data_IF_788569235001
#
_entry.id   IF_788569235001
#
_cell.length_a   1.000
_cell.length_b   1.000
_cell.length_c   1.000
_cell.angle_alpha   90.00
_cell.angle_beta   90.00
_cell.angle_gamma   90.00
#
_symmetry.space_group_name_H-M   'P 1'
#
loop_
_entity.id
_entity.type
_entity.pdbx_description
1 polymer ?
#
# COMPACT_ATOMS: atom_id res chain seq x y z
N UNK A 1 -3.56 -12.97 -7.44
CA UNK A 1 -3.00 -11.93 -5.64
C UNK A 1 -4.08 -11.00 -5.47
N UNK A 2 -4.77 -10.70 -4.65
CA UNK A 2 -5.57 -9.26 -4.44
C UNK A 2 -5.11 -8.14 -4.21
N UNK A 3 -5.82 -6.81 -4.75
CA UNK A 3 -5.47 -5.94 -4.34
C UNK A 3 -5.37 -5.22 -3.11
N UNK A 4 -5.12 -4.09 -2.38
CA UNK A 4 -4.93 -3.58 -1.15
C UNK A 4 -5.06 -2.00 -1.53
N UNK A 5 -5.87 -1.12 -1.09
CA UNK A 5 -5.84 -0.24 -0.91
C UNK A 5 -4.92 0.71 0.29
N UNK A 6 -4.08 1.48 0.15
CA UNK A 6 -3.03 1.44 1.19
C UNK A 6 -3.08 3.01 1.25
N UNK A 7 -3.09 3.16 3.14
CA UNK A 7 -2.81 4.86 3.49
C UNK A 7 -1.60 5.01 4.02
N UNK A 8 -1.18 6.12 3.87
CA UNK A 8 0.50 6.30 4.28
C UNK A 8 0.55 7.16 5.07
N UNK A 9 1.42 7.85 5.80
CA UNK A 9 2.04 8.95 6.49
C UNK A 9 2.53 9.91 5.35
N UNK A 10 1.80 10.82 4.57
CA UNK A 10 1.78 11.40 3.92
C UNK A 10 3.52 12.62 3.89
N UNK A 11 4.25 12.86 5.37
CA UNK A 11 5.47 13.11 5.35
C UNK A 11 6.54 12.49 4.91
N UNK A 12 6.14 10.90 4.92
CA UNK A 12 7.39 9.87 4.99
C UNK A 12 6.59 9.13 3.21
N UNK A 13 5.89 9.63 2.56
CA UNK A 13 5.28 9.13 1.13
C UNK A 13 5.97 8.53 0.33
N UNK A 14 7.30 9.36 -0.28
CA UNK A 14 8.14 8.73 -0.63
C UNK A 14 9.40 7.72 -0.18
N UNK A 15 9.53 7.88 0.99
CA UNK A 15 9.88 6.64 1.89
C UNK A 15 9.14 4.81 1.39
N UNK A 16 7.98 5.65 2.19
CA UNK A 16 7.16 4.40 2.36
C UNK A 16 6.96 3.70 0.54
N UNK A 17 6.83 4.42 -0.40
CA UNK A 17 6.87 4.01 -1.59
C UNK A 17 8.26 3.22 -1.90
N UNK A 18 8.98 3.21 -1.76
CA UNK A 18 10.39 3.05 -1.80
C UNK A 18 10.10 1.48 -1.17
N UNK A 19 10.14 1.40 0.05
CA UNK A 19 9.46 0.21 0.66
C UNK A 19 8.79 -0.38 0.07
N UNK A 20 7.65 -0.04 -0.11
CA UNK A 20 6.77 -1.12 -0.82
C UNK A 20 6.83 -1.69 -2.37
N UNK A 21 8.03 -0.74 -2.71
CA UNK A 21 8.17 -1.51 -4.29
C UNK A 21 9.26 -2.26 -4.35
N UNK A 22 10.40 -2.22 -3.05
CA UNK A 22 11.66 -3.24 -2.20
C UNK A 22 10.78 -4.52 -2.31
N UNK A 23 9.78 -4.65 -1.34
CA UNK A 23 8.73 -6.18 -0.76
C UNK A 23 7.50 -6.34 -1.94
N UNK A 24 7.28 -5.43 -2.41
CA UNK A 24 5.72 -5.74 -3.43
C UNK A 24 6.02 -5.66 -4.53
N UNK A 25 5.49 -6.92 -5.09
CA UNK A 25 6.07 -6.38 -7.46
C UNK A 25 5.44 -5.56 -7.58
N UNK A 26 4.40 -5.43 -7.22
CA UNK A 26 2.85 -4.38 -7.81
C UNK A 26 2.82 -2.90 -7.44
N UNK A 27 3.30 -2.10 -7.32
CA UNK A 27 2.74 -0.63 -6.34
C UNK A 27 2.61 0.44 -7.12
N UNK A 28 1.19 0.59 -6.93
CA UNK A 28 0.23 1.86 -7.94
C UNK A 28 0.22 3.26 -7.05
N UNK A 29 0.44 4.43 -7.76
CA UNK A 29 0.39 5.57 -6.91
C UNK A 29 -0.72 5.37 -7.13
N UNK A 30 -1.90 6.18 -6.20
CA UNK A 30 -3.47 6.17 -6.52
C UNK A 30 -3.18 8.18 -5.89
N UNK A 31 -4.61 8.61 -6.92
CA UNK A 31 -4.73 10.05 -6.86
C UNK A 31 -5.82 10.37 -6.00
N UNK A 32 -6.32 9.33 -4.97
CA UNK A 32 -7.60 9.26 -4.49
C UNK A 32 -7.56 9.24 -2.95
N UNK A 33 -8.76 9.09 -2.35
CA UNK A 33 -8.61 8.78 -1.08
C UNK A 33 -7.80 7.86 -0.10
N UNK A 34 -7.55 7.09 -0.72
CA UNK A 34 -6.34 5.97 -0.54
C UNK A 34 -4.70 6.36 -1.29
N UNK A 35 -3.54 6.31 -0.59
CA UNK A 35 -2.14 6.98 -1.42
C UNK A 35 -1.95 5.32 -2.41
N UNK A 36 -1.68 4.31 -2.71
CA UNK A 36 -1.29 3.13 -3.07
C UNK A 36 -2.06 2.03 -3.33
N UNK A 37 -2.25 1.63 -4.56
CA UNK A 37 -2.99 0.13 -4.94
C UNK A 37 -1.27 -0.99 -4.35
N UNK A 38 -1.51 -1.75 -4.11
CA UNK A 38 -0.98 -2.50 -3.71
C UNK A 38 -1.28 -4.27 -4.05
N UNK A 39 -0.19 -4.76 -4.29
CA UNK A 39 -0.77 -6.73 -5.07
C UNK A 39 0.22 -6.93 -3.67
N UNK A 40 -0.76 -7.84 -2.85
CA UNK A 40 -0.22 -8.48 -1.32
C UNK A 40 -0.67 -9.93 -1.59
N UNK A 41 -0.08 -10.72 -0.99
CA UNK A 41 -1.00 -11.94 -0.07
C UNK A 41 -2.00 -11.88 1.00
N UNK A 42 -1.84 -10.60 1.59
CA UNK A 42 -2.69 -10.19 2.13
C UNK A 42 -2.23 -9.33 3.34
N UNK A 43 -3.18 -8.54 3.79
CA UNK A 43 -3.17 -6.89 4.12
C UNK A 43 -2.66 -6.77 5.42
N UNK A 44 -2.29 -7.95 5.89
CA UNK A 44 -1.38 -7.59 7.18
C UNK A 44 0.06 -7.20 7.12
N UNK A 45 0.93 -8.31 5.98
CA UNK A 45 1.96 -7.72 5.60
C UNK A 45 2.04 -6.46 4.79
N UNK A 46 1.35 -5.80 4.11
CA UNK A 46 1.04 -4.30 4.22
C UNK A 46 1.10 -3.60 5.50
N UNK A 47 0.22 -3.53 6.42
CA UNK A 47 0.29 -2.71 7.94
C UNK A 47 1.21 -3.09 8.68
N UNK A 48 2.04 -3.74 8.31
CA UNK A 48 3.39 -4.37 8.76
C UNK A 48 4.87 -3.11 8.57
N UNK A 49 4.66 -3.08 7.25
CA UNK A 49 5.27 -1.76 6.75
C UNK A 49 5.24 0.09 7.08
N UNK A 50 6.64 0.21 8.16
CA UNK A 50 7.02 1.43 8.56
C UNK A 50 6.34 2.27 7.95
N UNK A 51 5.07 3.21 8.65
CA UNK A 51 4.55 4.24 7.61
C UNK A 51 3.25 4.09 7.36
N UNK A 52 2.78 2.94 6.99
CA UNK A 52 1.72 2.13 6.96
C UNK A 52 0.54 2.77 7.70
N UNK A 53 -0.80 3.38 7.84
CA UNK A 53 -1.80 3.89 8.37
C UNK A 53 -3.01 2.94 8.67
N UNK A 54 -3.37 2.81 7.22
CA UNK A 54 -4.59 1.58 7.29
C UNK A 54 -4.44 1.23 6.07
N UNK A 55 -4.88 -0.05 5.68
CA UNK A 55 -5.38 -0.92 4.51
C UNK A 55 -6.08 -1.50 4.76
N UNK A 56 -6.81 -1.43 3.09
CA UNK A 56 -8.38 -1.98 2.76
C UNK A 56 -8.13 -2.79 1.91
N UNK A 57 -8.76 -4.29 1.77
CA UNK A 57 -9.04 -4.66 0.57
C UNK A 57 -9.37 -3.97 -0.86
N UNK A 58 -9.22 -4.25 -1.48
CA UNK A 58 -9.71 -3.29 -2.31
C UNK A 58 -10.66 -4.18 -3.36
N UNK A 59 -12.07 -3.75 -2.81
CA UNK A 59 -13.16 -4.80 -3.29
C UNK A 59 -13.78 -4.06 -4.93
N UNK A 60 -13.09 -5.30 -5.73
CA UNK A 60 -13.35 -5.09 -7.36
C UNK A 60 -12.35 -5.90 -7.96
N UNK A 61 -11.62 -7.29 -7.53
CA UNK A 61 -10.61 -7.59 -8.19
C UNK A 61 -11.03 -9.43 -8.06
#
# INVERSE_FOLDING_TARGET
MPYFEVWVDLARKEEVFRKLRDIFPEVYEAFYDYHFIVNADSGEELSKVDGVKYVKSHYNC
#
